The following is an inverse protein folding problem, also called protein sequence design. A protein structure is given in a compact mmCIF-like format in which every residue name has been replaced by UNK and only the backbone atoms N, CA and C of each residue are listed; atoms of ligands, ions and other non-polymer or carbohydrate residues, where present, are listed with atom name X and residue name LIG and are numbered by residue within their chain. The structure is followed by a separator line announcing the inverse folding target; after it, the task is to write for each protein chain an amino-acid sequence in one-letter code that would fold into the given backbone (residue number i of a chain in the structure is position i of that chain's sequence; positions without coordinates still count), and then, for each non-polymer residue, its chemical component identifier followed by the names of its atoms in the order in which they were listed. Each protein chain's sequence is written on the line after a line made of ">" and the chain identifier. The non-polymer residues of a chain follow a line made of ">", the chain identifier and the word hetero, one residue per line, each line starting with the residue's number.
data_IF_350867439913
#
_entry.id   IF_350867439913
#
_cell.length_a   1.000
_cell.length_b   1.000
_cell.length_c   1.000
_cell.angle_alpha   90.00
_cell.angle_beta   90.00
_cell.angle_gamma   90.00
#
_symmetry.space_group_name_H-M   'P 1'
#
loop_
_entity.id
_entity.type
_entity.pdbx_description
1 polymer ?
#
# COMPACT_ATOMS: atom_id res chain seq x y z
N UNK A 1 -23.26 -39.22 7.06
CA UNK A 1 -21.65 -38.44 6.89
C UNK A 1 -21.21 -38.25 5.73
N UNK A 2 -21.34 -36.74 5.20
CA UNK A 2 -21.10 -36.10 4.65
C UNK A 2 -19.55 -35.70 3.92
N UNK A 3 -18.57 -36.22 3.81
CA UNK A 3 -17.37 -35.83 3.52
C UNK A 3 -17.64 -34.57 2.38
N UNK A 4 -17.44 -33.19 3.03
CA UNK A 4 -17.73 -32.04 2.01
C UNK A 4 -16.16 -31.80 1.81
N UNK A 5 -15.46 -32.63 0.42
CA UNK A 5 -14.16 -31.88 0.10
C UNK A 5 -14.56 -30.47 -0.55
N UNK A 6 -14.07 -29.75 0.23
CA UNK A 6 -13.60 -28.14 -0.20
C UNK A 6 -12.21 -28.35 -0.64
N UNK A 7 -12.19 -28.30 -2.33
CA UNK A 7 -11.78 -28.40 -2.94
C UNK A 7 -10.50 -27.27 -2.32
N UNK A 8 -9.38 -27.58 -1.74
CA UNK A 8 -8.55 -26.26 -1.41
C UNK A 8 -8.08 -25.86 -3.15
N UNK A 9 -7.98 -24.73 -3.53
CA UNK A 9 -7.64 -23.59 -4.98
C UNK A 9 -6.11 -24.13 -4.61
N UNK A 10 -5.32 -24.75 -5.09
CA UNK A 10 -3.88 -25.36 -5.20
C UNK A 10 -3.10 -23.87 -5.72
N UNK A 11 -3.74 -23.00 -6.41
CA UNK A 11 -3.12 -21.76 -6.85
C UNK A 11 -3.19 -20.60 -5.93
N UNK A 12 -4.22 -20.52 -4.46
CA UNK A 12 -4.49 -19.96 -3.73
C UNK A 12 -3.73 -20.07 -2.45
N UNK A 13 -3.40 -21.45 -2.23
CA UNK A 13 -2.28 -21.80 -1.36
C UNK A 13 -0.84 -21.32 -1.85
N UNK A 14 -0.59 -21.36 -2.82
CA UNK A 14 0.41 -21.13 -3.64
C UNK A 14 0.66 -19.57 -4.02
N UNK A 15 -0.22 -18.44 -3.43
CA UNK A 15 -0.24 -17.39 -3.52
C UNK A 15 -0.40 -16.98 -2.25
N UNK A 16 -1.13 -16.98 -1.04
CA UNK A 16 -1.33 -16.66 -0.03
C UNK A 16 -0.40 -17.22 1.36
N UNK A 17 0.03 -18.47 1.10
CA UNK A 17 0.49 -19.09 1.69
C UNK A 17 2.21 -19.84 1.35
N UNK A 18 2.53 -18.83 0.82
CA UNK A 18 4.07 -19.94 -0.25
C UNK A 18 4.97 -20.82 0.46
N UNK A 19 4.76 -20.34 1.83
CA UNK A 19 5.71 -20.93 3.45
C UNK A 19 5.08 -22.21 3.46
N UNK A 20 3.97 -22.20 3.19
CA UNK A 20 2.75 -23.80 3.27
C UNK A 20 2.94 -24.46 1.68
N UNK A 21 3.74 -24.20 0.43
CA UNK A 21 3.65 -24.76 -0.24
C UNK A 21 3.95 -26.21 -0.64
N UNK A 22 5.22 -26.00 0.19
CA UNK A 22 6.13 -27.31 0.73
C UNK A 22 4.95 -28.19 1.74
N UNK A 23 4.31 -27.74 2.24
CA UNK A 23 3.42 -28.75 2.85
C UNK A 23 1.97 -29.31 2.55
N UNK A 24 2.22 -30.32 2.43
CA UNK A 24 0.94 -31.63 1.93
C UNK A 24 -0.05 -31.96 3.05
N UNK A 25 -0.72 -31.68 3.23
CA UNK A 25 -1.78 -31.72 4.06
C UNK A 25 -2.45 -33.24 3.87
N UNK A 26 -2.19 -34.10 4.85
CA UNK A 26 -2.59 -35.17 4.90
C UNK A 26 -3.86 -35.68 5.20
N UNK A 27 -4.57 -35.00 6.18
CA UNK A 27 -5.77 -35.27 6.89
C UNK A 27 -5.85 -33.81 7.68
N UNK A 28 -7.54 -33.52 7.22
CA UNK A 28 -8.35 -32.67 8.31
C UNK A 28 -9.62 -33.24 9.23
N UNK A 29 -9.32 -32.88 10.56
CA UNK A 29 -10.22 -33.63 11.08
C UNK A 29 -10.60 -32.41 11.82
N UNK A 30 -12.53 -32.19 11.52
CA UNK A 30 -12.68 -31.30 12.33
C UNK A 30 -13.52 -31.49 13.78
N UNK A 31 -13.62 -31.40 15.23
CA UNK A 31 -13.32 -31.80 16.59
C UNK A 31 -14.19 -30.90 16.83
N UNK A 32 -15.08 -29.88 16.28
CA UNK A 32 -16.31 -29.48 16.62
C UNK A 32 -15.65 -27.78 16.66
N UNK A 33 -15.05 -27.81 18.25
CA UNK A 33 -13.89 -26.19 18.52
C UNK A 33 -12.96 -26.20 18.08
N UNK A 34 -12.19 -27.11 17.32
CA UNK A 34 -11.27 -27.16 16.95
C UNK A 34 -10.57 -27.89 15.41
N UNK A 35 -10.09 -27.74 14.46
CA UNK A 35 -9.65 -28.53 13.68
C UNK A 35 -8.34 -28.76 13.65
N UNK A 36 -8.35 -30.19 13.54
CA UNK A 36 -6.51 -30.75 13.60
C UNK A 36 -6.56 -30.91 12.25
N UNK A 37 -5.52 -30.76 11.77
CA UNK A 37 -4.55 -30.79 10.49
C UNK A 37 -3.32 -31.39 10.68
N UNK A 38 -3.52 -32.73 10.01
CA UNK A 38 -2.31 -33.48 10.07
C UNK A 38 -1.28 -33.24 8.83
N UNK A 39 -0.27 -32.76 8.62
CA UNK A 39 0.54 -32.60 7.31
C UNK A 39 1.70 -32.51 7.49
N UNK A 40 2.57 -33.16 6.29
CA UNK A 40 4.34 -33.12 6.10
C UNK A 40 4.45 -32.23 5.01
N UNK A 41 5.81 -32.15 5.31
CA UNK A 41 6.90 -31.26 4.51
C UNK A 41 7.29 -31.89 3.26
N UNK A 42 6.88 -31.98 2.11
CA UNK A 42 7.97 -32.24 1.17
C UNK A 42 9.35 -32.31 1.34
N UNK A 43 9.78 -33.12 1.21
CA UNK A 43 11.69 -33.15 1.38
C UNK A 43 12.37 -32.82 -0.16
N UNK A 44 11.76 -32.61 -0.92
CA UNK A 44 12.31 -32.14 -2.57
C UNK A 44 13.24 -31.10 -2.29
N UNK A 45 14.51 -30.92 -2.57
CA UNK A 45 15.54 -29.99 -2.95
C UNK A 45 15.05 -29.08 -3.27
N UNK A 46 14.42 -27.99 -2.70
CA UNK A 46 14.00 -26.49 -3.33
C UNK A 46 14.58 -25.51 -4.18
N UNK A 47 15.27 -25.12 -5.41
CA UNK A 47 16.34 -24.02 -5.95
C UNK A 47 16.06 -23.03 -4.97
N UNK A 48 17.47 -22.19 -4.06
CA UNK A 48 17.14 -20.96 -3.31
C UNK A 48 16.45 -19.83 -4.62
N UNK A 49 15.73 -19.47 -4.25
CA UNK A 49 15.26 -18.16 -5.10
C UNK A 49 16.12 -16.67 -5.30
N UNK A 50 17.26 -16.87 -4.60
CA UNK A 50 18.19 -15.61 -4.25
C UNK A 50 19.36 -16.32 -5.23
N UNK A 51 19.77 -17.68 -4.64
CA UNK A 51 21.34 -18.09 -4.78
C UNK A 51 20.99 -18.89 -6.42
N UNK A 52 19.88 -19.80 -6.26
CA UNK A 52 19.47 -20.75 -7.27
C UNK A 52 20.29 -22.30 -6.57
N UNK A 53 20.83 -22.49 -5.78
CA UNK A 53 21.39 -23.20 -4.77
C UNK A 53 20.52 -24.05 -4.40
N UNK A 54 20.15 -25.81 -5.00
CA UNK A 54 19.58 -26.39 -3.84
C UNK A 54 19.54 -26.94 -2.92
N UNK A 55 18.74 -26.84 -1.81
CA UNK A 55 19.17 -26.92 -0.23
C UNK A 55 17.93 -27.92 0.25
N UNK A 56 18.18 -28.75 0.79
CA UNK A 56 17.66 -29.53 1.46
C UNK A 56 16.80 -28.28 3.41
N UNK A 57 17.28 -27.62 3.46
CA UNK A 57 16.79 -26.37 4.53
C UNK A 57 17.32 -24.74 3.74
N UNK A 58 16.38 -24.18 3.90
CA UNK A 58 15.87 -23.48 4.02
C UNK A 58 16.90 -21.79 4.35
N UNK A 59 18.37 -21.39 3.83
CA UNK A 59 19.21 -20.42 4.72
C UNK A 59 18.06 -19.55 5.27
N UNK A 60 17.37 -19.53 6.54
CA UNK A 60 16.62 -18.21 6.70
C UNK A 60 15.64 -17.40 6.01
N UNK A 61 14.79 -17.28 6.89
CA UNK A 61 13.41 -16.75 6.31
C UNK A 61 13.23 -15.20 6.71
N UNK A 62 13.99 -14.67 5.48
CA UNK A 62 13.59 -12.60 5.36
C UNK A 62 12.40 -12.79 5.33
N UNK A 63 11.74 -12.46 6.14
CA UNK A 63 10.47 -11.78 6.26
C UNK A 63 10.39 -10.51 5.56
N UNK A 64 9.92 -10.75 3.93
CA UNK A 64 9.95 -9.80 3.13
C UNK A 64 8.32 -8.87 3.61
N UNK A 65 8.88 -7.70 3.33
CA UNK A 65 7.56 -6.72 3.53
C UNK A 65 6.80 -5.70 2.34
N UNK A 66 6.15 -5.73 2.62
CA UNK A 66 5.28 -4.87 1.51
C UNK A 66 6.04 -3.57 1.18
N UNK A 67 6.32 -3.20 2.32
CA UNK A 67 7.12 -1.73 2.28
C UNK A 67 8.49 -2.41 0.66
N UNK A 68 8.84 -3.90 1.32
CA UNK A 68 10.25 -3.34 0.18
C UNK A 68 10.00 -3.86 -0.93
N UNK A 69 8.40 -4.00 -1.47
CA UNK A 69 8.34 -4.19 -2.62
C UNK A 69 8.13 -2.96 -3.25
N UNK A 70 7.57 -1.81 -2.61
CA UNK A 70 7.13 -0.40 -2.76
C UNK A 70 8.83 0.13 -2.83
N UNK A 71 9.51 -0.20 -2.26
CA UNK A 71 11.05 0.37 -2.23
C UNK A 71 11.75 -0.27 -3.58
N UNK A 72 11.49 -1.25 -4.01
CA UNK A 72 11.99 -1.71 -5.19
C UNK A 72 11.30 -1.20 -6.40
N UNK A 73 9.79 -1.05 -6.29
CA UNK A 73 9.63 -0.10 -7.42
C UNK A 73 10.13 1.31 -7.67
N UNK A 74 10.41 1.85 -6.41
CA UNK A 74 10.86 3.24 -6.37
C UNK A 74 12.40 3.09 -7.00
N UNK A 75 13.19 2.07 -6.43
CA UNK A 75 14.35 2.08 -7.53
C UNK A 75 14.25 2.13 -8.65
N UNK A 76 13.19 1.04 -9.71
CA UNK A 76 12.84 0.85 -10.93
C UNK A 76 12.20 2.43 -11.45
N UNK A 77 11.90 3.67 -10.50
CA UNK A 77 11.25 4.38 -11.10
C UNK A 77 12.78 5.65 -11.17
N UNK A 78 13.71 5.60 -9.82
CA UNK A 78 14.89 6.31 -10.21
C UNK A 78 15.71 5.83 -11.61
N UNK A 79 15.72 4.93 -12.04
CA UNK A 79 16.36 3.98 -13.10
C UNK A 79 16.02 4.43 -14.45
N UNK A 80 14.60 4.71 -13.99
CA UNK A 80 13.91 4.41 -15.51
C UNK A 80 13.64 6.11 -15.59
N UNK A 81 13.82 7.02 -14.88
CA UNK A 81 13.70 8.81 -14.98
C UNK A 81 15.54 8.99 -14.85
N UNK A 82 16.74 8.35 -14.38
CA UNK A 82 17.69 8.31 -15.31
C UNK A 82 18.18 8.14 -16.45
N UNK A 83 16.95 7.60 -17.41
CA UNK A 83 16.86 6.66 -18.44
C UNK A 83 16.26 7.80 -19.46
N UNK A 84 15.57 8.93 -18.84
CA UNK A 84 14.87 10.16 -19.27
C UNK A 84 13.08 9.49 -19.89
N UNK A 85 12.92 8.17 -19.09
CA UNK A 85 11.49 7.92 -18.71
C UNK A 85 10.86 9.12 -18.31
N UNK A 86 9.66 9.15 -18.12
CA UNK A 86 8.21 9.43 -17.62
C UNK A 86 7.23 8.98 -16.36
N UNK A 87 7.48 7.39 -17.06
CA UNK A 87 6.35 6.80 -16.32
C UNK A 87 7.00 5.13 -16.60
N UNK A 88 6.92 4.47 -15.46
CA UNK A 88 7.36 2.37 -15.99
C UNK A 88 6.77 2.23 -16.85
N UNK A 89 6.81 0.74 -17.68
CA UNK A 89 6.07 0.02 -18.37
C UNK A 89 5.11 -0.39 -17.87
N UNK A 90 3.74 -0.74 -18.24
CA UNK A 90 2.77 -1.40 -17.86
C UNK A 90 3.07 -2.68 -17.45
N UNK A 91 3.84 -3.43 -18.17
CA UNK A 91 3.94 -5.14 -18.12
C UNK A 91 4.76 -5.44 -16.51
N UNK A 92 5.61 -4.45 -16.31
CA UNK A 92 6.22 -4.12 -14.87
C UNK A 92 5.20 -3.55 -13.72
N UNK A 93 4.67 -2.81 -14.10
CA UNK A 93 3.61 -1.92 -13.20
C UNK A 93 2.73 -3.34 -12.82
N UNK A 94 2.10 -4.45 -13.56
CA UNK A 94 1.23 -4.99 -13.60
C UNK A 94 2.07 -6.17 -12.33
N UNK A 95 3.13 -6.25 -13.19
CA UNK A 95 3.88 -7.63 -12.25
C UNK A 95 4.06 -7.20 -10.81
N UNK A 96 4.19 -5.88 -10.54
CA UNK A 96 4.87 -5.17 -9.12
C UNK A 96 2.82 -5.24 -8.35
N UNK A 97 2.17 -4.76 -9.20
CA UNK A 97 1.24 -4.98 -8.74
C UNK A 97 0.38 -5.95 -8.28
N UNK A 98 0.31 -7.05 -8.99
CA UNK A 98 -0.24 -8.06 -8.80
C UNK A 98 0.48 -8.99 -7.23
N UNK A 99 1.93 -8.68 -7.36
CA UNK A 99 2.56 -9.24 -6.30
C UNK A 99 2.01 -8.29 -4.97
N UNK A 100 1.55 -6.98 -4.85
CA UNK A 100 1.35 -6.33 -3.81
C UNK A 100 0.17 -6.66 -3.43
N UNK A 101 -1.44 -6.89 -4.47
CA UNK A 101 -2.04 -7.13 -3.67
C UNK A 101 -2.51 -8.50 -3.67
N UNK A 102 -1.81 -9.11 -3.60
CA UNK A 102 -1.43 -10.74 -2.61
C UNK A 102 -0.78 -9.95 -1.38
N UNK A 103 0.31 -9.77 -1.30
CA UNK A 103 0.75 -9.01 -0.02
C UNK A 103 -0.21 -8.50 0.85
N UNK A 104 -0.89 -7.54 0.09
CA UNK A 104 -2.43 -6.82 1.24
C UNK A 104 -3.22 -8.13 1.32
N UNK A 105 -3.82 -9.01 0.61
CA UNK A 105 -4.70 -10.07 0.44
C UNK A 105 -4.14 -11.14 1.74
N UNK A 106 -2.71 -11.28 2.03
CA UNK A 106 -2.09 -11.71 2.94
C UNK A 106 -2.66 -11.04 4.35
N UNK A 107 -2.15 -9.84 4.20
CA UNK A 107 -2.40 -8.86 5.20
C UNK A 107 -3.43 -8.78 5.93
N UNK A 108 -4.78 -9.00 5.09
CA UNK A 108 -5.88 -8.60 5.85
C UNK A 108 -6.52 -10.39 6.00
N UNK A 109 -6.28 -11.33 5.31
CA UNK A 109 -6.34 -12.56 5.87
C UNK A 109 -5.55 -13.38 7.58
N UNK A 110 -4.32 -12.36 7.05
CA UNK A 110 -3.49 -12.72 8.65
C UNK A 110 -4.23 -12.10 10.03
N UNK A 111 -5.00 -10.71 9.24
CA UNK A 111 -5.52 -10.16 10.76
C UNK A 111 -6.66 -10.38 10.85
N UNK A 112 -7.75 -10.98 10.44
CA UNK A 112 -8.91 -10.89 10.19
C UNK A 112 -10.05 -11.45 11.32
N UNK A 113 -9.16 -12.68 12.04
CA UNK A 113 -9.35 -13.39 13.10
C UNK A 113 -8.68 -12.50 14.41
N UNK A 114 -7.89 -11.74 14.06
CA UNK A 114 -6.78 -11.21 15.24
C UNK A 114 -7.85 -10.75 16.21
N UNK A 115 -8.37 -11.08 17.40
CA UNK A 115 -8.68 -10.15 18.46
C UNK A 115 -8.00 -8.68 19.35
N UNK A 116 -8.34 -7.87 18.73
CA UNK A 116 -7.86 -6.96 19.36
C UNK A 116 -9.49 -5.83 20.52
N UNK A 117 -8.94 -5.13 20.71
CA UNK A 117 -9.28 -4.30 22.12
C UNK A 117 -10.64 -3.70 21.75
N UNK A 118 -11.71 -3.67 22.54
CA UNK A 118 -12.76 -2.73 21.95
C UNK A 118 -13.55 -3.61 21.19
N UNK A 119 -13.54 -5.04 20.60
CA UNK A 119 -14.41 -5.53 19.47
C UNK A 119 -14.05 -4.83 18.37
N UNK A 120 -12.82 -3.94 18.12
CA UNK A 120 -12.57 -3.41 17.01
C UNK A 120 -11.82 -4.50 15.88
N UNK A 121 -11.82 -4.03 14.94
CA UNK A 121 -10.59 -4.74 13.74
C UNK A 121 -9.59 -4.34 14.15
N UNK A 122 -8.45 -5.53 14.26
CA UNK A 122 -6.92 -5.08 14.01
C UNK A 122 -6.48 -4.01 13.42
N UNK A 123 -5.87 -3.25 14.09
CA UNK A 123 -4.83 -2.20 13.26
C UNK A 123 -4.22 -2.60 11.79
N UNK A 124 -3.51 -3.95 11.64
CA UNK A 124 -2.93 -4.45 10.69
C UNK A 124 -3.93 -4.92 9.89
N UNK A 125 -5.58 -4.87 10.13
CA UNK A 125 -7.00 -5.32 8.97
C UNK A 125 -6.75 -3.93 8.13
N UNK A 126 -7.14 -3.21 9.26
CA UNK A 126 -7.85 -1.49 9.00
C UNK A 126 -6.40 -1.08 7.53
N UNK A 127 -5.34 -1.63 7.88
CA UNK A 127 -3.85 -0.51 7.22
C UNK A 127 -3.88 -2.16 5.73
N UNK A 128 -4.08 -2.79 6.32
CA UNK A 128 -4.66 -3.87 4.74
C UNK A 128 -5.32 -3.55 3.81
N UNK A 129 -6.46 -2.95 4.08
CA UNK A 129 -7.83 -2.96 3.78
C UNK A 129 -7.93 -1.62 3.48
N UNK A 130 -7.13 -0.28 3.86
CA UNK A 130 -6.30 0.95 3.43
C UNK A 130 -5.29 1.41 2.42
N UNK A 131 -4.82 -0.06 2.45
CA UNK A 131 -4.19 -0.15 1.47
C UNK A 131 -4.59 -0.96 0.06
N UNK A 132 -5.89 -1.47 0.42
CA UNK A 132 -6.32 -2.00 -1.14
C UNK A 132 -7.17 -1.17 -1.93
N UNK A 133 -7.84 -0.32 -0.65
CA UNK A 133 -8.65 1.01 -1.36
C UNK A 133 -7.80 2.11 -1.83
N UNK A 134 -6.77 2.27 -1.24
CA UNK A 134 -5.87 3.19 -1.91
C UNK A 134 -4.86 2.98 -3.12
N UNK A 135 -4.50 1.74 -3.22
CA UNK A 135 -3.84 1.25 -4.55
C UNK A 135 -3.56 2.22 -5.11
N UNK A 136 -4.49 2.65 -6.27
CA UNK A 136 -4.13 3.30 -7.13
C UNK A 136 -2.99 4.65 -6.88
N UNK A 137 -3.69 5.35 -5.68
CA UNK A 137 -2.62 6.76 -4.86
C UNK A 137 -1.51 6.07 -4.41
N UNK A 138 -1.39 4.86 -4.16
CA UNK A 138 -0.12 4.23 -3.49
C UNK A 138 0.80 4.02 -5.24
N UNK A 139 0.61 3.86 -5.77
CA UNK A 139 0.62 3.26 -6.92
C UNK A 139 1.35 4.65 -8.13
N UNK A 140 0.84 5.99 -8.17
CA UNK A 140 0.67 6.66 -8.99
C UNK A 140 2.25 7.43 -9.12
N UNK A 141 3.30 7.29 -8.12
CA UNK A 141 4.80 7.79 -8.48
C UNK A 141 5.14 6.63 -9.66
N UNK A 142 4.86 5.66 -10.06
CA UNK A 142 5.13 4.31 -10.62
C UNK A 142 4.75 4.93 -12.57
N UNK A 143 3.51 5.79 -12.64
CA UNK A 143 3.34 6.56 -13.79
C UNK A 143 3.20 8.04 -13.73
N UNK A 144 3.45 8.64 -13.02
CA UNK A 144 3.82 9.91 -13.12
C UNK A 144 4.73 9.94 -11.75
N UNK A 145 6.15 10.12 -12.71
CA UNK A 145 7.31 10.55 -12.20
C UNK A 145 7.79 11.92 -11.17
N UNK A 146 6.33 12.52 -11.51
CA UNK A 146 6.63 14.15 -10.66
C UNK A 146 5.72 13.91 -9.09
N UNK A 147 5.28 12.54 -8.71
CA UNK A 147 4.54 12.54 -8.07
C UNK A 147 5.75 11.49 -7.12
N UNK A 148 6.16 11.98 -5.59
CA UNK A 148 7.11 11.10 -5.02
C UNK A 148 6.57 9.45 -4.36
N UNK A 149 7.31 8.78 -4.15
CA UNK A 149 6.57 7.76 -3.67
C UNK A 149 6.30 7.72 -2.29
N UNK A 150 6.29 9.07 -1.43
CA UNK A 150 6.63 8.89 -0.35
C UNK A 150 5.48 10.22 0.33
N UNK A 151 4.79 10.05 1.37
CA UNK A 151 3.81 11.16 1.76
C UNK A 151 4.51 12.35 2.08
N UNK A 152 5.76 12.62 2.28
CA UNK A 152 6.55 13.16 3.40
C UNK A 152 6.32 14.93 2.83
N UNK A 153 5.61 14.98 1.19
CA UNK A 153 5.57 16.31 1.48
C UNK A 153 4.32 16.87 1.81
N UNK A 154 2.96 16.25 1.97
CA UNK A 154 2.12 16.06 2.38
C UNK A 154 2.36 16.32 4.05
N UNK A 155 3.24 15.63 4.47
CA UNK A 155 3.40 15.66 5.98
C UNK A 155 4.10 16.59 6.39
N UNK A 156 4.84 17.23 5.75
CA UNK A 156 5.61 18.58 5.58
C UNK A 156 4.65 19.38 5.65
N UNK A 157 3.56 19.48 5.03
CA UNK A 157 2.50 20.60 4.63
C UNK A 157 1.99 20.60 5.93
N UNK A 158 1.46 19.69 6.56
CA UNK A 158 0.44 19.58 7.97
C UNK A 158 1.44 19.91 8.77
N UNK A 159 2.53 19.37 9.12
CA UNK A 159 3.36 19.26 10.48
C UNK A 159 3.06 20.61 11.16
N UNK A 160 3.28 22.32 10.89
CA UNK A 160 3.19 22.89 11.31
C UNK A 160 2.12 22.97 11.87
N UNK A 161 0.86 23.36 11.15
CA UNK A 161 -0.70 23.87 11.93
C UNK A 161 -0.81 22.33 12.89
N UNK A 162 0.13 21.36 12.64
CA UNK A 162 -0.47 20.21 13.90
C UNK A 162 0.76 20.62 14.86
N UNK A 163 1.65 20.72 14.99
CA UNK A 163 3.13 21.57 16.12
C UNK A 163 1.95 22.79 16.87
N UNK A 164 1.83 23.27 16.24
CA UNK A 164 0.97 24.63 16.49
C UNK A 164 -0.10 24.40 17.50
N UNK A 165 -1.11 23.62 17.22
CA UNK A 165 -2.67 22.87 18.24
C UNK A 165 -1.87 22.42 19.11
N UNK A 166 -0.07 21.18 19.08
CA UNK A 166 0.24 20.85 20.48
C UNK A 166 0.98 21.39 20.86
N UNK A 167 1.35 22.80 20.46
CA UNK A 167 2.61 23.99 21.09
C UNK A 167 1.59 24.96 22.13
N UNK A 168 0.20 25.28 21.26
CA UNK A 168 0.10 26.52 21.70
C UNK A 168 -1.87 26.46 22.07
N UNK A 169 -1.88 25.48 21.95
CA UNK A 169 -3.21 25.21 21.79
C UNK A 169 -4.71 26.28 20.82
N UNK A 170 -4.40 26.86 20.57
CA UNK A 170 -4.81 28.29 20.36
C UNK A 170 -5.00 28.91 18.85
N UNK A 171 -5.99 28.45 17.70
CA UNK A 171 -6.46 28.88 16.73
C UNK A 171 -7.47 29.75 16.76
N UNK A 172 -8.06 30.24 18.28
CA UNK A 172 -8.99 30.82 18.42
C UNK A 172 -10.37 30.39 18.32
N UNK A 173 -10.81 29.50 17.07
CA UNK A 173 -12.24 28.76 16.73
C UNK A 173 -11.23 28.34 15.50
N UNK A 174 -12.20 27.26 15.40
CA UNK A 174 -12.39 26.76 13.72
C UNK A 174 -12.27 27.04 12.16
N UNK A 175 -12.94 28.79 12.80
CA UNK A 175 -13.09 29.48 11.39
C UNK A 175 -11.70 29.79 11.02
N UNK A 176 -11.13 30.43 11.93
CA UNK A 176 -9.52 30.57 12.17
C UNK A 176 -8.61 29.62 11.67
N UNK A 177 -8.73 28.10 12.12
CA UNK A 177 -7.95 26.74 11.61
C UNK A 177 -8.25 26.97 9.61
N UNK A 178 -10.20 26.62 9.55
CA UNK A 178 -9.95 26.80 8.36
C UNK A 178 -9.65 27.64 7.53
N UNK A 179 -9.26 29.21 7.52
CA UNK A 179 -8.71 30.28 7.09
C UNK A 179 -7.04 29.82 6.80
N UNK A 180 -6.93 29.66 7.93
CA UNK A 180 -5.53 29.57 7.56
C UNK A 180 -5.02 27.90 6.73
N UNK A 181 -5.42 27.07 6.92
CA UNK A 181 -5.15 25.71 6.37
C UNK A 181 -5.77 26.17 4.80
N UNK A 182 -6.77 26.86 4.32
CA UNK A 182 -6.78 27.29 2.87
C UNK A 182 -5.78 28.12 2.43
N UNK A 183 -5.56 29.46 3.03
CA UNK A 183 -4.61 30.00 2.00
C UNK A 183 -2.97 28.82 2.14
N UNK A 184 -2.63 28.25 3.24
CA UNK A 184 -1.57 27.50 2.86
C UNK A 184 -1.82 26.24 2.12
N UNK A 185 -3.11 25.74 2.31
CA UNK A 185 -2.86 24.35 1.05
C UNK A 185 -3.20 25.40 -0.16
N UNK A 186 -3.42 26.32 -0.25
CA UNK A 186 -3.26 27.00 -1.66
C UNK A 186 -2.15 27.26 -2.15
N UNK A 187 -0.84 28.08 -1.25
CA UNK A 187 0.30 28.23 -1.89
C UNK A 187 1.06 26.75 -1.23
N UNK A 188 1.00 25.71 -0.94
CA UNK A 188 1.50 24.42 -1.05
C UNK A 188 1.22 23.85 -2.40
N UNK A 189 0.16 23.76 -2.61
CA UNK A 189 -0.68 23.44 -4.17
C UNK A 189 0.39 24.26 -5.42
N UNK A 190 0.19 25.01 -5.15
CA UNK A 190 1.21 26.33 -5.84
C UNK A 190 2.66 26.08 -6.35
N UNK A 191 3.26 25.76 -4.90
CA UNK A 191 4.36 25.20 -5.22
C UNK A 191 4.56 24.52 -5.85
N UNK A 192 4.04 23.04 -5.29
CA UNK A 192 4.38 22.01 -6.15
C UNK A 192 4.09 21.50 -7.48
N UNK A 193 3.15 22.77 -7.96
CA UNK A 193 2.98 23.04 -9.45
C UNK A 193 3.93 23.96 -10.36
N UNK A 194 5.12 24.48 -9.25
CA UNK A 194 6.30 25.22 -9.74
C UNK A 194 6.19 27.04 -9.50
N UNK A 195 5.52 27.08 -9.30
CA UNK A 195 5.04 28.68 -8.76
C UNK A 195 5.90 29.58 -7.48
N UNK A 196 5.77 30.33 -7.31
CA UNK A 196 6.70 30.98 -6.23
C UNK A 196 5.64 31.36 -5.69
N UNK A 197 5.67 31.15 -4.00
CA UNK A 197 4.53 31.65 -2.94
C UNK A 197 3.91 33.53 -3.83
N UNK A 198 5.37 34.16 -3.74
CA UNK A 198 4.80 35.55 -4.22
C UNK A 198 3.91 35.73 -5.35
N UNK A 199 4.50 35.38 -6.41
CA UNK A 199 3.44 34.86 -7.42
C UNK A 199 1.95 34.29 -7.44
N UNK A 200 1.78 33.59 -6.45
CA UNK A 200 0.77 33.14 -6.41
C UNK A 200 -0.31 34.19 -5.61
N UNK A 201 0.48 34.60 -4.38
CA UNK A 201 -0.48 35.92 -3.76
C UNK A 201 -0.72 36.69 -4.87
N UNK A 202 0.09 37.20 -5.36
CA UNK A 202 -0.02 38.32 -6.29
C UNK A 202 -1.13 37.96 -7.12
N UNK A 203 -1.46 36.65 -8.07
CA UNK A 203 -2.33 36.02 -9.11
C UNK A 203 -3.53 36.27 -7.84
N UNK A 204 -3.82 36.09 -6.64
CA UNK A 204 -4.50 35.29 -6.11
C UNK A 204 -5.70 37.15 -5.58
N UNK A 205 -4.77 37.79 -5.53
CA UNK A 205 -4.60 39.08 -4.76
C UNK A 205 -5.24 40.17 -5.53
N UNK A 206 -5.07 39.70 -7.53
CA UNK A 206 -5.01 40.55 -8.47
C UNK A 206 -6.69 39.84 -8.62
N UNK A 207 -7.11 39.10 -8.73
CA UNK A 207 -8.81 38.27 -8.86
C UNK A 207 -8.44 37.07 -9.74
N UNK A 208 -6.79 36.90 -10.14
CA UNK A 208 -7.25 35.48 -11.01
C UNK A 208 -6.08 34.64 -10.22
N UNK A 209 -6.28 33.93 -9.06
CA UNK A 209 -5.74 32.46 -8.68
C UNK A 209 -5.21 31.80 -9.17
N UNK A 210 -4.18 31.47 -9.45
CA UNK A 210 -3.61 30.21 -10.21
C UNK A 210 -4.57 29.22 -9.62
N UNK A 211 -5.07 28.04 -10.57
CA UNK A 211 -5.86 26.74 -10.12
C UNK A 211 -4.92 25.34 -10.44
N UNK A 212 -4.87 24.57 -10.47
CA UNK A 212 -4.65 23.40 -10.63
C UNK A 212 -5.67 22.69 -12.00
N UNK A 213 -4.97 22.36 -13.37
CA UNK A 213 -5.77 22.18 -14.06
C UNK A 213 -6.25 21.04 -13.58
N UNK A 214 -7.88 20.82 -13.84
CA UNK A 214 -8.82 19.85 -13.94
C UNK A 214 -8.70 18.88 -14.04
N UNK A 215 -8.45 17.32 -13.65
CA UNK A 215 -7.85 16.48 -13.86
C UNK A 215 -9.41 15.80 -14.43
N UNK A 216 -9.94 15.49 -15.84
CA UNK A 216 -10.82 14.45 -16.29
C UNK A 216 -10.95 13.36 -15.33
N UNK A 217 -12.20 13.58 -14.54
CA UNK A 217 -12.77 12.16 -13.92
C UNK A 217 -12.17 11.14 -14.77
N UNK A 218 -11.59 10.34 -14.48
CA UNK A 218 -10.90 8.74 -14.46
C UNK A 218 -12.38 7.67 -13.95
N UNK A 219 -12.65 6.94 -15.50
CA UNK A 219 -14.21 6.15 -15.22
C UNK A 219 -13.62 5.07 -13.57
N UNK A 220 -14.92 5.66 -12.98
CA UNK A 220 -14.97 4.55 -11.93
C UNK A 220 -14.90 2.87 -12.34
N UNK A 221 -14.24 2.62 -12.13
CA UNK A 221 -14.19 0.72 -12.08
C UNK A 221 -14.60 0.49 -11.39
N UNK A 222 -16.49 0.25 -11.14
CA UNK A 222 -17.57 -0.80 -10.65
C UNK A 222 -16.96 -1.36 -10.03
N UNK A 223 -16.57 -1.40 -8.53
CA UNK A 223 -16.70 -3.02 -8.31
C UNK A 223 -17.52 -3.82 -8.24
N UNK A 224 -17.26 -4.98 -9.11
CA UNK A 224 -18.34 -6.11 -9.56
C UNK A 224 -18.80 -6.65 -8.35
N UNK A 225 -20.04 -6.68 -8.08
CA UNK A 225 -20.67 -7.23 -6.79
C UNK A 225 -20.56 -8.62 -6.54
#
# INVERSE_FOLDING_TARGET
>A
MRASSVLCDAELLTTVFPQLAAVLVQRVVDEGRRVRVVARTRADPVPCPRCGTRTERVHGYHRRWLTDLLRKANTLVVTARAAGNSRLDQKTIDALRARYDADVRIGELTNLSRPWTDEKNHPGLVLARRLAAKADQVWLFTTNFTIPWTNNPSEQAIRLPKRHQAVSGYWHTPTTLAAYLRVRSYLVSARDHGLTAVDAIRLALAGTPWMPARRAASPTHALAA
#
